data_IF_545195607852
#
_entry.id   IF_545195607852
#
_cell.length_a   1.000
_cell.length_b   1.000
_cell.length_c   1.000
_cell.angle_alpha   90.00
_cell.angle_beta   90.00
_cell.angle_gamma   90.00
#
_symmetry.space_group_name_H-M   'P 1'
#
loop_
_entity.id
_entity.type
_entity.pdbx_description
1 polymer ?
#
# COMPACT_ATOMS: atom_id res chain seq x y z
N UNK A 1 -5.31 -37.41 -0.93
CA UNK A 1 -4.14 -36.18 -0.81
C UNK A 1 -4.87 -34.79 -1.35
N UNK A 2 -5.81 -34.04 -0.72
CA UNK A 2 -6.19 -32.46 -1.22
C UNK A 2 -4.97 -32.30 -2.19
N UNK A 3 -5.03 -31.28 -3.04
CA UNK A 3 -3.90 -30.38 -3.63
C UNK A 3 -4.16 -29.22 -2.58
N UNK A 4 -2.77 -29.17 -2.35
CA UNK A 4 -2.31 -28.37 -1.36
C UNK A 4 -2.38 -26.97 -2.10
N UNK A 5 -2.87 -26.75 -3.16
CA UNK A 5 -2.65 -25.50 -3.86
C UNK A 5 -3.77 -25.97 -5.00
N UNK A 6 -5.15 -25.55 -4.60
CA UNK A 6 -6.22 -25.71 -5.82
C UNK A 6 -5.59 -24.28 -6.63
N UNK A 7 -6.36 -24.52 -8.07
CA UNK A 7 -6.50 -23.25 -9.01
C UNK A 7 -6.92 -21.82 -8.63
N UNK A 8 -7.95 -22.45 -7.41
CA UNK A 8 -8.67 -21.01 -6.58
C UNK A 8 -7.87 -20.46 -5.95
N UNK A 9 -7.02 -21.32 -5.11
CA UNK A 9 -6.31 -20.26 -4.37
C UNK A 9 -4.90 -19.72 -4.98
N UNK A 10 -4.65 -19.97 -6.35
CA UNK A 10 -3.59 -19.02 -6.60
C UNK A 10 -3.90 -17.94 -7.40
N UNK A 11 -5.25 -17.94 -7.91
CA UNK A 11 -6.08 -16.75 -8.55
C UNK A 11 -5.97 -15.56 -7.24
N UNK A 12 -5.99 -15.78 -6.01
CA UNK A 12 -5.88 -14.22 -5.25
C UNK A 12 -4.53 -13.45 -5.70
N UNK A 13 -3.80 -15.08 -5.30
CA UNK A 13 -2.44 -14.32 -5.16
C UNK A 13 -1.41 -13.67 -5.89
N UNK A 14 -2.11 -14.15 -7.10
CA UNK A 14 -1.58 -13.71 -8.50
C UNK A 14 -1.73 -12.19 -8.75
N UNK A 15 -3.50 -12.19 -8.31
CA UNK A 15 -4.07 -10.28 -8.65
C UNK A 15 -3.59 -9.82 -7.15
N UNK A 16 -3.05 -10.21 -6.16
CA UNK A 16 -2.28 -9.32 -4.98
C UNK A 16 -0.66 -9.17 -5.69
N UNK A 17 -0.20 -10.23 -6.16
CA UNK A 17 1.15 -9.82 -6.64
C UNK A 17 1.44 -8.80 -7.35
N UNK A 18 0.03 -9.00 -8.64
CA UNK A 18 0.10 -7.97 -9.62
C UNK A 18 0.08 -6.60 -9.21
N UNK A 19 -1.06 -6.61 -8.05
CA UNK A 19 -1.31 -5.21 -7.54
C UNK A 19 -0.32 -4.53 -7.13
N UNK A 20 0.39 -5.73 -6.26
CA UNK A 20 1.49 -4.53 -5.66
C UNK A 20 2.48 -4.39 -6.52
N UNK A 21 2.78 -5.00 -7.42
CA UNK A 21 4.09 -5.24 -8.55
C UNK A 21 3.35 -3.48 -9.27
N UNK A 22 2.33 -3.59 -9.76
CA UNK A 22 1.97 -2.75 -10.40
C UNK A 22 2.06 -1.05 -9.56
N UNK A 23 1.84 -1.03 -8.37
CA UNK A 23 1.61 -0.06 -7.36
C UNK A 23 3.11 0.49 -7.06
N UNK A 24 3.87 -0.52 -6.69
CA UNK A 24 5.31 -0.63 -6.74
C UNK A 24 6.54 0.41 -8.01
N UNK A 25 5.82 -0.08 -9.00
CA UNK A 25 6.19 0.37 -10.27
C UNK A 25 5.70 1.98 -10.20
N UNK A 26 4.91 2.22 -9.47
CA UNK A 26 4.27 3.46 -10.09
C UNK A 26 4.49 4.62 -9.14
N UNK A 27 4.80 4.04 -7.84
CA UNK A 27 5.42 4.36 -6.80
C UNK A 27 7.07 5.17 -7.29
N UNK A 28 8.20 3.96 -7.35
CA UNK A 28 9.12 4.40 -8.08
C UNK A 28 9.16 5.26 -8.99
N UNK A 29 8.51 5.05 -10.21
CA UNK A 29 8.37 6.04 -11.28
C UNK A 29 8.35 7.84 -10.42
N UNK A 30 6.99 7.96 -9.77
CA UNK A 30 7.07 8.58 -8.96
C UNK A 30 8.02 9.73 -8.66
N UNK A 31 9.14 8.86 -7.24
CA UNK A 31 9.58 8.97 -6.77
C UNK A 31 11.16 9.55 -7.66
N UNK A 32 11.20 8.83 -8.63
CA UNK A 32 12.22 9.36 -9.96
C UNK A 32 11.88 10.86 -10.36
N UNK A 33 10.61 11.14 -11.02
CA UNK A 33 10.17 12.27 -11.36
C UNK A 33 10.48 13.63 -10.51
N UNK A 34 9.97 12.94 -9.25
CA UNK A 34 10.87 14.19 -8.01
C UNK A 34 12.28 14.44 -7.81
N UNK A 35 12.75 13.42 -8.37
CA UNK A 35 13.86 13.55 -7.96
C UNK A 35 14.78 12.80 -6.82
N UNK A 36 13.86 11.92 -5.90
CA UNK A 36 14.07 11.82 -4.74
C UNK A 36 14.79 10.80 -4.65
N UNK A 37 14.34 9.82 -5.29
CA UNK A 37 15.24 8.19 -6.43
C UNK A 37 15.78 8.62 -7.49
N UNK A 38 18.00 8.85 -7.21
CA UNK A 38 18.49 9.44 -8.26
C UNK A 38 19.54 7.92 -8.45
N UNK A 39 19.64 7.93 -9.84
CA UNK A 39 20.61 7.05 -10.26
C UNK A 39 21.93 7.72 -11.06
N UNK A 40 23.15 6.78 -10.37
CA UNK A 40 23.31 6.03 -9.36
C UNK A 40 23.38 5.84 -8.07
N UNK A 41 23.00 4.94 -6.92
CA UNK A 41 22.87 4.66 -5.93
C UNK A 41 23.79 5.08 -4.78
N UNK A 42 24.85 4.97 -5.52
CA UNK A 42 26.51 5.40 -4.60
C UNK A 42 26.57 6.71 -4.83
N UNK A 43 26.12 7.27 -4.19
CA UNK A 43 25.97 8.98 -3.73
C UNK A 43 24.83 9.61 -3.38
N UNK A 44 23.69 8.97 -3.14
CA UNK A 44 22.59 9.36 -2.63
C UNK A 44 22.61 9.61 -1.02
N UNK A 45 22.68 11.24 -0.58
CA UNK A 45 22.44 11.81 0.89
C UNK A 45 21.51 10.35 1.84
N UNK A 46 22.29 10.32 2.66
CA UNK A 46 21.45 9.29 3.69
C UNK A 46 19.79 9.90 3.82
N UNK A 47 19.98 11.11 4.59
CA UNK A 47 18.36 11.47 4.51
C UNK A 47 17.58 11.35 3.44
N UNK A 48 17.95 11.85 2.13
CA UNK A 48 17.04 11.09 0.79
C UNK A 48 16.87 9.93 0.92
N UNK A 49 17.81 9.30 0.94
CA UNK A 49 17.32 7.81 1.31
C UNK A 49 16.57 7.27 2.47
N UNK A 50 16.93 7.77 3.53
CA UNK A 50 15.99 7.14 4.49
C UNK A 50 14.22 7.73 4.22
N UNK A 51 14.12 9.37 4.04
CA UNK A 51 12.58 9.18 3.22
C UNK A 51 12.47 8.33 2.40
N UNK A 52 13.39 8.09 1.35
CA UNK A 52 12.58 7.39 0.12
C UNK A 52 12.05 5.87 0.63
N UNK A 53 12.82 5.54 1.32
CA UNK A 53 12.78 4.26 2.10
C UNK A 53 11.35 4.18 3.13
N UNK A 54 11.21 5.02 3.79
CA UNK A 54 9.88 5.46 4.50
C UNK A 54 8.58 5.66 4.06
N UNK A 55 8.29 6.30 2.39
CA UNK A 55 7.55 6.09 1.43
C UNK A 55 7.89 4.73 1.34
N UNK A 56 8.53 3.99 0.27
CA UNK A 56 8.10 2.64 -0.40
C UNK A 56 7.85 2.28 1.16
N UNK A 57 8.56 1.79 2.27
CA UNK A 57 7.71 0.88 3.17
C UNK A 57 6.48 1.37 3.24
N UNK A 58 5.49 2.60 4.11
CA UNK A 58 4.50 3.07 3.93
C UNK A 58 3.70 2.39 2.81
N UNK A 59 3.91 3.19 1.84
CA UNK A 59 2.86 1.89 0.75
C UNK A 59 3.06 0.62 0.79
N UNK A 60 3.75 0.04 0.64
CA UNK A 60 3.95 -1.68 0.63
C UNK A 60 2.68 -1.73 1.50
N UNK A 61 3.25 -1.40 2.84
CA UNK A 61 1.91 -1.13 4.13
C UNK A 61 0.54 -1.28 3.64
N UNK A 62 0.37 -0.24 3.08
CA UNK A 62 -1.37 0.30 2.64
C UNK A 62 -1.35 -0.87 1.30
N UNK A 63 -0.93 -1.15 0.74
CA UNK A 63 -1.08 -2.03 -0.35
C UNK A 63 -1.39 -3.66 0.02
N UNK A 64 -1.07 -3.33 1.19
CA UNK A 64 -1.50 -5.38 1.29
C UNK A 64 -2.81 -5.11 3.03
N UNK A 65 -3.07 -4.16 2.96
CA UNK A 65 -4.65 -3.73 3.70
C UNK A 65 -5.72 -4.95 3.02
N UNK A 66 -5.44 -5.23 1.79
CA UNK A 66 -6.77 -6.21 1.45
C UNK A 66 -6.76 -7.86 1.68
N UNK A 67 -5.45 -8.33 1.63
CA UNK A 67 -5.18 -9.66 2.26
C UNK A 67 -6.10 -10.66 2.88
N UNK A 68 -6.55 -10.03 3.61
CA UNK A 68 -7.15 -10.71 4.75
C UNK A 68 -9.08 -10.59 3.91
N UNK A 69 -9.41 -9.47 3.16
CA UNK A 69 -10.26 -9.03 2.62
C UNK A 69 -10.60 -10.14 1.28
N UNK A 70 -9.55 -10.74 0.80
CA UNK A 70 -9.63 -11.07 -0.70
C UNK A 70 -10.14 -12.63 -0.27
N UNK A 71 -8.96 -12.80 0.77
CA UNK A 71 -8.99 -14.34 0.93
C UNK A 71 -10.04 -14.73 1.17
N UNK A 72 -11.17 -14.13 2.49
CA UNK A 72 -12.16 -14.66 2.64
C UNK A 72 -13.18 -14.67 1.45
N UNK A 73 -13.13 -13.34 0.77
CA UNK A 73 -14.05 -13.27 -0.52
C UNK A 73 -13.86 -14.80 -1.43
N UNK A 74 -13.15 -15.23 -1.38
CA UNK A 74 -12.55 -16.40 -2.35
C UNK A 74 -13.23 -17.00 -1.84
N UNK A 75 -13.33 -17.31 -0.18
CA UNK A 75 -13.59 -18.54 0.51
C UNK A 75 -15.56 -18.55 0.81
N UNK A 76 -16.20 -17.25 0.77
CA UNK A 76 -17.40 -17.50 0.23
C UNK A 76 -17.58 -17.51 -1.09
N UNK A 77 -17.37 -16.74 -2.21
CA UNK A 77 -18.06 -17.28 -3.63
C UNK A 77 -17.67 -18.50 -4.31
N UNK A 78 -16.31 -19.53 -3.62
CA UNK A 78 -16.50 -20.51 -3.69
C UNK A 78 -17.45 -21.29 -3.67
N UNK A 79 -18.00 -21.22 -3.16
CA UNK A 79 -19.55 -21.91 -2.59
C UNK A 79 -21.14 -21.31 -3.54
N UNK A 80 -20.55 -20.08 -4.32
CA UNK A 80 -21.52 -19.87 -5.02
C UNK A 80 -21.55 -20.37 -6.53
N UNK A 81 -20.78 -21.30 -7.05
CA UNK A 81 -20.90 -21.96 -8.48
C UNK A 81 -20.32 -21.05 -9.48
N UNK A 82 -21.47 -21.06 -10.20
CA UNK A 82 -20.96 -20.18 -12.05
C UNK A 82 -20.66 -18.59 -11.74
N UNK A 83 -21.00 -17.67 -10.89
CA UNK A 83 -20.51 -16.66 -10.16
C UNK A 83 -19.62 -16.24 -9.42
N UNK A 84 -18.41 -17.04 -9.30
CA UNK A 84 -17.75 -17.29 -8.47
C UNK A 84 -16.55 -16.28 -9.37
N UNK A 85 -16.00 -16.16 -10.68
CA UNK A 85 -15.19 -15.04 -11.06
C UNK A 85 -15.44 -13.82 -10.83
N UNK A 86 -16.97 -13.55 -11.57
CA UNK A 86 -17.31 -12.34 -11.39
C UNK A 86 -17.49 -11.14 -10.54
N UNK A 87 -18.11 -12.26 -9.34
CA UNK A 87 -18.16 -11.48 -7.35
C UNK A 87 -16.49 -11.56 -7.45
N UNK A 88 -15.56 -12.20 -7.59
CA UNK A 88 -14.24 -12.39 -6.80
C UNK A 88 -13.49 -11.08 -7.44
N UNK A 89 -13.93 -10.81 -8.91
CA UNK A 89 -13.15 -9.54 -9.23
C UNK A 89 -13.91 -8.13 -9.66
N UNK A 90 -15.13 -8.63 -9.11
CA UNK A 90 -15.93 -7.23 -8.64
C UNK A 90 -15.70 -6.68 -6.93
N UNK A 91 -15.26 -8.10 -6.17
CA UNK A 91 -14.88 -7.45 -4.99
C UNK A 91 -13.14 -7.07 -5.10
N UNK A 92 -12.37 -7.84 -5.95
CA UNK A 92 -10.95 -7.05 -6.12
C UNK A 92 -10.71 -5.75 -6.52
N UNK A 93 -11.52 -5.75 -7.28
CA UNK A 93 -11.74 -3.95 -8.17
C UNK A 93 -12.35 -2.77 -6.99
N UNK A 94 -13.06 -3.42 -6.15
CA UNK A 94 -13.65 -2.22 -4.74
C UNK A 94 -12.19 -2.62 -3.63
N UNK A 95 -11.60 -3.18 -3.92
CA UNK A 95 -10.48 -3.67 -2.25
C UNK A 95 -9.14 -2.63 -3.55
N UNK A 96 -9.22 -2.62 -4.52
CA UNK A 96 -8.56 -1.99 -5.40
C UNK A 96 -8.44 -0.64 -4.96
N UNK A 97 -9.84 -0.01 -5.60
CA UNK A 97 -10.05 1.32 -5.52
C UNK A 97 -10.29 2.10 -3.92
N UNK A 98 -10.29 1.20 -3.22
CA UNK A 98 -9.94 1.51 -1.76
C UNK A 98 -8.38 1.96 -1.42
N UNK A 99 -7.59 0.87 -1.60
CA UNK A 99 -6.38 0.95 -1.83
C UNK A 99 -5.80 2.43 -2.34
N UNK A 100 -6.01 2.61 -3.75
CA UNK A 100 -5.89 3.48 -4.63
C UNK A 100 -6.15 5.14 -3.77
N UNK A 101 -7.26 5.00 -3.34
CA UNK A 101 -7.91 6.36 -2.35
C UNK A 101 -7.23 6.70 -1.37
N UNK A 102 -6.51 5.60 -0.60
CA UNK A 102 -5.66 5.63 0.53
C UNK A 102 -4.11 5.79 0.53
N UNK A 103 -3.97 5.27 -0.61
CA UNK A 103 -2.36 5.80 -1.56
C UNK A 103 -2.69 7.43 -1.59
N UNK A 104 -3.67 7.57 -2.27
CA UNK A 104 -3.81 9.28 -3.02
C UNK A 104 -4.03 9.59 -2.00
N UNK A 105 -4.58 9.75 -0.68
CA UNK A 105 -4.63 10.23 0.53
C UNK A 105 -3.17 10.16 1.03
N UNK A 106 -2.63 8.94 1.51
CA UNK A 106 -1.49 9.04 1.79
C UNK A 106 -0.44 10.40 1.20
N UNK A 107 -0.33 10.12 0.04
CA UNK A 107 0.43 11.20 -0.50
C UNK A 107 0.17 12.76 -0.34
N UNK A 108 -1.44 13.07 -0.23
CA UNK A 108 -1.86 14.24 -0.26
C UNK A 108 -1.22 14.68 1.28
N UNK A 109 -1.45 14.39 2.02
CA UNK A 109 -0.60 13.93 3.77
C UNK A 109 0.33 14.16 3.99
N UNK A 110 1.06 13.58 3.27
CA UNK A 110 2.60 13.60 2.61
C UNK A 110 3.37 15.20 2.51
N UNK A 111 2.89 15.39 1.40
CA UNK A 111 2.70 16.85 0.84
C UNK A 111 2.39 18.20 1.57
N UNK A 112 0.99 18.37 2.41
CA UNK A 112 0.78 18.83 3.96
C UNK A 112 1.75 18.76 4.81
N UNK A 113 2.24 17.30 5.42
CA UNK A 113 3.58 17.30 6.39
C UNK A 113 4.74 18.61 5.80
N UNK A 114 5.28 17.89 4.42
CA UNK A 114 6.19 18.62 4.49
C UNK A 114 6.31 20.66 3.90
N UNK A 115 5.07 20.55 3.98
CA UNK A 115 4.91 22.39 4.66
C UNK A 115 4.51 22.86 5.68
N UNK A 116 3.84 21.81 6.50
CA UNK A 116 3.62 22.57 7.77
C UNK A 116 4.97 22.21 8.68
N UNK A 117 5.77 21.27 8.21
CA UNK A 117 7.02 21.10 9.64
C UNK A 117 8.00 22.20 9.03
N UNK A 118 8.43 23.50 9.71
CA UNK A 118 8.50 24.68 8.94
C UNK A 118 9.92 24.66 8.91
N UNK A 119 10.83 23.51 9.43
CA UNK A 119 12.06 23.26 9.41
C UNK A 119 12.37 22.66 7.90
N UNK A 120 11.33 21.98 6.79
CA UNK A 120 12.00 21.32 5.94
C UNK A 120 11.73 22.18 4.64
N UNK A 121 11.56 23.64 4.97
CA UNK A 121 11.65 24.51 4.01
C UNK A 121 13.32 24.66 3.56
N UNK A 122 13.77 24.66 4.76
CA UNK A 122 15.40 24.65 4.98
C UNK A 122 16.15 23.70 4.73
N UNK A 123 15.75 22.63 5.21
CA UNK A 123 16.76 21.33 5.40
C UNK A 123 16.63 20.27 3.87
N UNK A 124 15.38 21.07 3.18
CA UNK A 124 16.16 20.67 1.68
C UNK A 124 17.26 21.27 1.20
N UNK A 125 17.29 22.47 1.55
CA UNK A 125 18.41 23.43 0.74
C UNK A 125 20.15 23.21 1.60
N UNK A 126 19.81 22.12 2.70
CA UNK A 126 21.12 21.94 3.43
C UNK A 126 20.93 19.93 3.34
N UNK A 127 21.75 19.28 2.29
CA UNK A 127 21.80 18.26 2.61
C UNK A 127 22.32 17.11 3.38
N UNK A 128 22.30 17.59 4.12
CA UNK A 128 22.80 16.76 5.78
C UNK A 128 21.87 16.94 6.91
N UNK A 129 20.53 17.57 7.19
CA UNK A 129 20.30 17.32 8.57
C UNK A 129 19.36 15.93 8.16
N UNK A 130 20.22 15.19 8.79
CA UNK A 130 19.62 14.04 9.41
C UNK A 130 18.49 13.65 10.60
N UNK A 131 18.48 14.51 11.21
CA UNK A 131 17.90 14.58 12.47
C UNK A 131 16.06 15.49 11.77
N UNK A 132 16.15 15.68 10.77
CA UNK A 132 14.93 16.21 10.52
C UNK A 132 14.06 14.79 9.25
N UNK A 133 14.87 14.49 8.58
CA UNK A 133 14.94 12.98 7.70
C UNK A 133 13.77 11.97 9.01
N UNK A 134 14.34 12.07 9.89
CA UNK A 134 14.14 10.96 10.73
C UNK A 134 12.95 11.28 11.11
N UNK A 135 12.75 12.24 11.79
CA UNK A 135 11.63 12.73 12.43
C UNK A 135 10.17 12.85 11.05
N UNK A 136 10.46 13.30 9.91
CA UNK A 136 9.48 13.60 8.72
C UNK A 136 9.53 11.66 8.42
N UNK A 137 10.29 10.41 8.63
CA UNK A 137 10.06 9.47 8.41
C UNK A 137 9.27 8.69 9.21
N UNK A 138 9.63 9.06 10.66
CA UNK A 138 8.76 8.40 11.83
C UNK A 138 7.13 9.29 11.01
N UNK A 139 6.88 10.21 10.98
CA UNK A 139 5.45 10.91 10.91
C UNK A 139 5.16 10.11 9.78
N UNK A 140 5.88 9.81 8.58
CA UNK A 140 5.53 9.27 7.88
C UNK A 140 4.75 8.10 7.95
N UNK A 141 5.73 6.93 8.75
CA UNK A 141 5.22 5.72 9.18
C UNK A 141 3.87 5.43 9.58
N UNK A 142 3.97 6.70 10.91
CA UNK A 142 2.86 6.64 11.90
C UNK A 142 1.85 7.45 11.07
N UNK A 143 1.34 7.84 10.06
CA UNK A 143 0.76 8.12 8.77
C UNK A 143 -0.14 6.88 8.11
N UNK A 144 1.21 6.50 7.84
CA UNK A 144 0.51 5.14 6.71
C UNK A 144 0.15 4.30 7.65
N UNK A 145 0.19 4.28 8.98
CA UNK A 145 -0.01 2.97 9.38
C UNK A 145 -1.67 3.17 10.24
N UNK A 146 -1.81 4.76 10.74
CA UNK A 146 -3.44 4.92 10.89
C UNK A 146 -4.17 4.84 9.15
N UNK A 147 -3.52 5.00 8.35
CA UNK A 147 -4.62 4.70 6.62
C UNK A 147 -4.72 3.60 6.90
N UNK A 148 -3.36 2.42 7.08
CA UNK A 148 -3.57 0.93 7.08
C UNK A 148 -4.62 0.56 7.85
N UNK A 149 -4.77 0.94 9.26
CA UNK A 149 -5.72 0.45 9.80
C UNK A 149 -7.19 0.71 9.54
N UNK A 150 -7.17 2.05 9.27
CA UNK A 150 -8.10 2.72 8.44
C UNK A 150 -8.67 1.95 7.04
N UNK A 151 -8.16 1.66 6.11
CA UNK A 151 -7.84 1.07 4.94
C UNK A 151 -9.22 -0.32 5.70
N UNK A 152 -7.97 -1.38 5.98
CA UNK A 152 -8.57 -2.45 6.51
C UNK A 152 -9.79 -2.19 7.77
N UNK A 153 -9.84 -1.62 8.88
CA UNK A 153 -11.46 -1.27 9.00
C UNK A 153 -12.58 -1.39 8.03
N UNK A 154 -12.20 -0.04 7.38
CA UNK A 154 -13.43 -0.34 5.60
C UNK A 154 -13.70 -1.51 5.19
N UNK A 155 -12.50 -2.17 5.02
CA UNK A 155 -12.46 -3.14 3.93
C UNK A 155 -13.15 -4.69 4.60
N UNK A 156 -12.64 -4.64 6.21
CA UNK A 156 -13.68 -5.75 6.72
C UNK A 156 -15.10 -5.71 6.88
N UNK A 157 -15.55 -4.23 6.93
CA UNK A 157 -17.14 -4.18 6.40
C UNK A 157 -17.76 -4.20 5.04
N UNK A 158 -16.81 -4.04 3.80
CA UNK A 158 -16.93 -4.47 2.63
C UNK A 158 -16.51 -5.85 2.54
N UNK A 159 -15.68 -6.96 3.18
CA UNK A 159 -15.73 -8.12 3.36
C UNK A 159 -17.20 -8.87 3.34
N UNK A 160 -17.24 -9.87 2.01
CA UNK A 160 -18.62 -10.87 2.31
C UNK A 160 -18.06 -11.53 3.83
N UNK A 161 -19.24 -11.41 4.39
CA UNK A 161 -19.07 -12.31 6.12
C UNK A 161 -19.59 -13.69 5.60
N UNK A 162 -18.49 -14.24 5.77
CA UNK A 162 -18.35 -16.48 5.52
C UNK A 162 -19.14 -16.41 6.86
N UNK A 163 -20.23 -16.78 6.66
CA UNK A 163 -21.16 -17.74 7.84
C UNK A 163 -21.21 -19.02 7.32
N UNK A 164 -20.70 -19.09 8.55
CA UNK A 164 -20.92 -21.05 8.88
C UNK A 164 -21.83 -21.40 8.76
N UNK A 165 -22.37 -21.64 8.09
CA UNK A 165 -23.97 -23.23 8.46
C UNK A 165 -23.49 -24.19 8.94
N UNK A 166 -22.75 -24.34 10.23
CA UNK A 166 -23.00 -25.33 10.70
C UNK A 166 -23.94 -26.07 11.00
#
# INVERSE_FOLDING_TARGET
>A
MKSILSMYDLIPVILLVLQTFILLLSIVSVLRKIKLLQLPFAGIAYPKLLITAAILLSTMMISFADIDGLMQSVRVFHNYGDGFYRNLFFKFSQFILLIMLSEFLFALLFFVSIRIIPGFRQSFADQDDLPGAILLSIVMLLLAFLLYCCTTEVMEKLTPKYINFS
#
